data_IF_397033962112
#
_entry.id   IF_397033962112
#
_cell.length_a   1.000
_cell.length_b   1.000
_cell.length_c   1.000
_cell.angle_alpha   90.00
_cell.angle_beta   90.00
_cell.angle_gamma   90.00
#
_symmetry.space_group_name_H-M   'P 1'
#
loop_
_entity.id
_entity.type
_entity.pdbx_description
1 polymer ?
#
# COMPACT_ATOMS: atom_id res chain seq x y z
N UNK A 1 -51.00 3.12 7.81
CA UNK A 1 -49.22 2.40 8.29
C UNK A 1 -48.08 1.95 7.72
N UNK A 2 -48.92 1.13 6.37
CA UNK A 2 -48.23 0.71 5.18
C UNK A 2 -47.75 1.63 4.76
N UNK A 3 -48.11 2.60 4.37
CA UNK A 3 -47.51 3.84 3.27
C UNK A 3 -46.29 4.69 3.53
N UNK A 4 -46.83 4.83 5.04
CA UNK A 4 -44.83 5.23 5.89
C UNK A 4 -43.70 3.98 5.68
N UNK A 5 -43.96 3.04 5.23
CA UNK A 5 -43.20 1.85 5.25
C UNK A 5 -42.59 1.87 3.91
N UNK A 6 -43.02 2.12 2.75
CA UNK A 6 -42.97 2.39 1.42
C UNK A 6 -42.52 4.05 0.99
N UNK A 7 -42.43 4.75 1.91
CA UNK A 7 -41.90 6.25 1.38
C UNK A 7 -40.66 5.97 2.24
N UNK A 8 -39.66 4.69 3.17
CA UNK A 8 -38.70 4.72 3.82
C UNK A 8 -37.98 3.78 2.67
N UNK A 9 -38.55 2.70 2.48
CA UNK A 9 -38.22 2.03 1.52
C UNK A 9 -37.69 2.87 0.07
N UNK A 10 -38.47 4.05 0.00
CA UNK A 10 -38.00 4.28 -1.43
C UNK A 10 -37.44 5.82 -1.21
N UNK A 11 -36.43 6.56 0.26
CA UNK A 11 -35.81 7.17 0.10
C UNK A 11 -34.44 6.67 -0.25
N UNK A 12 -34.05 7.85 -1.59
CA UNK A 12 -32.57 7.10 -1.85
C UNK A 12 -31.85 8.45 -1.34
N UNK A 13 -31.90 8.90 -0.43
CA UNK A 13 -30.88 9.86 0.83
C UNK A 13 -29.88 8.97 1.17
N UNK A 14 -29.04 9.42 0.44
CA UNK A 14 -27.76 8.55 1.27
C UNK A 14 -27.17 7.75 -0.33
N UNK A 15 -28.01 7.31 -1.78
CA UNK A 15 -27.45 6.58 -2.45
C UNK A 15 -26.41 6.93 -3.32
N UNK A 16 -26.41 8.96 -3.50
CA UNK A 16 -25.16 9.79 -4.14
C UNK A 16 -23.91 9.55 -3.13
N UNK A 17 -24.40 9.31 -2.00
CA UNK A 17 -22.90 9.17 -1.16
C UNK A 17 -22.23 8.20 -0.96
N UNK A 18 -22.91 6.88 -1.42
CA UNK A 18 -22.55 5.69 -1.08
C UNK A 18 -22.15 5.53 -2.88
N UNK A 19 -22.84 6.16 -3.67
CA UNK A 19 -22.26 5.91 -5.07
C UNK A 19 -20.16 6.69 -5.37
N UNK A 20 -20.45 7.94 -4.88
CA UNK A 20 -19.07 8.37 -4.84
C UNK A 20 -18.19 8.24 -3.93
N UNK A 21 -18.66 6.92 -2.72
CA UNK A 21 -17.46 6.85 -1.83
C UNK A 21 -16.85 5.38 -2.47
N UNK A 22 -17.19 4.84 -3.26
CA UNK A 22 -17.35 3.25 -3.67
C UNK A 22 -16.35 3.76 -5.22
N UNK A 23 -16.91 4.68 -5.74
CA UNK A 23 -15.84 5.18 -6.58
C UNK A 23 -14.73 5.87 -6.57
N UNK A 24 -14.70 6.64 -5.45
CA UNK A 24 -13.35 7.04 -4.65
C UNK A 24 -12.12 5.84 -4.26
N UNK A 25 -13.24 5.01 -3.11
CA UNK A 25 -12.58 3.73 -3.00
C UNK A 25 -12.21 2.84 -3.74
N UNK A 26 -12.46 2.52 -5.17
CA UNK A 26 -11.89 1.96 -5.93
C UNK A 26 -10.96 2.76 -7.02
N UNK A 27 -10.90 4.06 -7.22
CA UNK A 27 -9.62 4.26 -8.08
C UNK A 27 -8.79 4.79 -6.71
N UNK A 28 -8.69 4.66 -5.95
CA UNK A 28 -7.70 4.87 -4.33
C UNK A 28 -6.59 3.25 -4.55
N UNK A 29 -7.67 2.22 -4.40
CA UNK A 29 -6.83 1.29 -4.83
C UNK A 29 -6.19 0.74 -6.23
N UNK A 30 -6.81 1.22 -7.16
CA UNK A 30 -6.01 1.15 -8.09
C UNK A 30 -4.65 1.99 -8.31
N UNK A 31 -4.62 3.12 -7.75
CA UNK A 31 -3.80 4.04 -7.91
C UNK A 31 -2.92 3.49 -7.19
N UNK A 32 -3.19 3.13 -6.18
CA UNK A 32 -2.55 2.51 -4.89
C UNK A 32 -1.44 1.07 -5.11
N UNK A 33 -2.49 0.48 -5.99
CA UNK A 33 -1.44 -0.74 -6.35
C UNK A 33 -0.40 -0.47 -7.68
N UNK A 34 -0.77 0.68 -8.34
CA UNK A 34 0.12 0.87 -9.51
C UNK A 34 1.13 1.23 -9.01
N UNK A 35 0.97 2.54 -8.18
CA UNK A 35 2.40 3.39 -7.36
C UNK A 35 3.27 2.31 -6.58
N UNK A 36 2.65 1.10 -6.18
CA UNK A 36 3.60 0.05 -5.52
C UNK A 36 4.19 -0.65 -6.13
N UNK A 37 3.61 -1.07 -7.13
CA UNK A 37 4.53 -1.96 -7.79
C UNK A 37 5.55 -1.12 -8.86
N UNK A 38 5.23 -0.05 -9.59
CA UNK A 38 5.79 0.79 -10.07
C UNK A 38 7.24 0.96 -9.19
N UNK A 39 7.10 1.71 -8.06
CA UNK A 39 7.97 1.78 -7.07
C UNK A 39 9.23 0.79 -6.96
N UNK A 40 8.68 -0.60 -6.87
CA UNK A 40 9.75 -1.62 -6.39
C UNK A 40 10.26 -1.35 -8.23
N UNK A 41 9.83 -1.27 -9.37
CA UNK A 41 11.11 -1.74 -10.76
C UNK A 41 11.19 -0.14 -10.88
N UNK A 42 11.22 0.70 -10.35
CA UNK A 42 12.17 1.95 -10.09
C UNK A 42 13.26 2.02 -9.64
N UNK A 43 12.82 1.67 -8.41
CA UNK A 43 13.64 1.08 -7.58
C UNK A 43 14.75 -0.33 -7.89
N UNK A 44 14.27 -1.12 -8.84
CA UNK A 44 15.05 -2.19 -9.06
C UNK A 44 16.00 -1.71 -10.22
N UNK A 45 15.11 -0.71 -11.02
CA UNK A 45 16.46 0.22 -12.32
C UNK A 45 17.16 0.74 -11.92
N UNK A 46 16.67 1.66 -10.78
CA UNK A 46 17.92 2.60 -10.11
C UNK A 46 19.34 1.66 -9.69
N UNK A 47 18.78 0.40 -8.67
CA UNK A 47 19.57 -0.49 -8.66
C UNK A 47 20.86 -1.20 -9.68
N UNK A 48 19.80 -0.99 -10.50
CA UNK A 48 20.54 -2.11 -11.70
C UNK A 48 21.46 -0.92 -12.37
N UNK A 49 20.97 0.35 -12.31
CA UNK A 49 22.36 1.41 -12.97
C UNK A 49 23.67 1.93 -12.34
N UNK A 50 23.23 1.68 -10.70
CA UNK A 50 23.74 1.95 -9.85
C UNK A 50 24.90 0.59 -9.56
N UNK A 51 24.48 -0.43 -10.34
CA UNK A 51 25.37 -1.45 -10.03
C UNK A 51 26.45 -1.83 -11.50
N UNK A 52 25.81 -0.95 -12.41
CA UNK A 52 26.71 -0.65 -13.65
C UNK A 52 27.60 0.27 -13.80
N UNK A 53 27.50 0.97 -12.77
CA UNK A 53 28.82 2.40 -12.95
C UNK A 53 30.07 1.84 -12.89
N UNK A 54 30.94 2.09 -13.68
CA UNK A 54 32.19 1.91 -13.76
C UNK A 54 32.66 2.84 -12.05
N UNK A 55 33.34 1.88 -11.07
CA UNK A 55 33.83 2.45 -10.13
C UNK A 55 33.40 2.17 -8.92
N UNK A 56 31.98 1.45 -8.95
CA UNK A 56 31.33 1.11 -7.97
C UNK A 56 32.23 -0.32 -6.87
N UNK A 57 31.88 -0.06 -6.00
CA UNK A 57 32.51 -0.92 -5.02
C UNK A 57 31.83 -2.12 -4.57
N UNK A 58 31.85 -2.96 -4.30
CA UNK A 58 31.19 -4.14 -3.71
C UNK A 58 30.08 -3.34 -2.21
N UNK A 59 30.94 -2.38 -1.48
CA UNK A 59 30.15 -2.11 -0.24
C UNK A 59 29.45 -1.09 -0.34
N UNK A 60 28.97 -0.48 -2.09
CA UNK A 60 28.34 0.25 -2.34
C UNK A 60 26.96 -0.09 -3.36
N UNK A 61 26.98 -1.38 -3.77
CA UNK A 61 26.08 -2.31 -4.24
C UNK A 61 25.69 -3.11 -3.62
N UNK A 62 24.77 -2.50 -2.56
CA UNK A 62 23.59 -3.33 -1.70
C UNK A 62 22.52 -2.97 -2.50
N UNK A 63 21.50 -4.13 -1.84
CA UNK A 63 20.19 -3.84 -2.26
C UNK A 63 19.73 -2.62 -2.34
N UNK A 64 19.30 -1.83 -2.93
CA UNK A 64 18.54 -0.49 -2.44
C UNK A 64 16.87 -1.29 -1.55
N UNK A 65 16.94 -0.82 -0.33
CA UNK A 65 15.97 -1.24 0.38
C UNK A 65 15.02 0.36 -0.68
N UNK A 66 14.01 -0.10 -0.75
CA UNK A 66 12.92 0.55 -1.17
C UNK A 66 11.62 0.75 0.14
N UNK A 67 11.73 2.12 0.71
CA UNK A 67 10.66 2.10 1.69
C UNK A 67 8.67 1.64 0.38
N UNK A 68 8.30 1.29 1.09
CA UNK A 68 6.64 0.67 0.51
C UNK A 68 5.54 0.66 1.51
N UNK A 69 4.17 1.29 0.98
CA UNK A 69 3.58 1.49 2.07
C UNK A 69 2.66 0.73 1.94
N UNK A 70 2.39 -0.33 1.12
CA UNK A 70 2.09 -1.22 0.82
C UNK A 70 2.53 -2.86 0.17
N UNK A 71 2.50 -3.69 1.13
CA UNK A 71 3.60 -4.83 0.90
C UNK A 71 3.28 -5.32 -0.26
N UNK A 72 4.08 -5.36 -1.32
CA UNK A 72 4.57 -6.87 -2.96
C UNK A 72 5.57 -7.11 -2.13
N UNK A 73 4.49 -8.62 -2.81
CA UNK A 73 5.38 -9.92 -3.63
C UNK A 73 5.64 -10.49 -4.59
N UNK A 74 6.78 -10.88 -5.00
CA UNK A 74 7.46 -11.53 -6.05
C UNK A 74 7.45 -12.75 -6.48
N UNK A 75 7.09 -13.23 -7.97
CA UNK A 75 6.80 -14.82 -8.11
C UNK A 75 8.26 -15.02 -8.82
N UNK A 76 8.30 -16.46 -8.90
CA UNK A 76 9.36 -16.94 -9.47
C UNK A 76 9.90 -16.70 -10.75
N UNK A 77 8.46 -15.69 -11.51
CA UNK A 77 8.82 -15.03 -12.67
C UNK A 77 9.35 -13.99 -12.78
N UNK A 78 9.28 -13.24 -11.48
CA UNK A 78 9.81 -11.96 -11.57
C UNK A 78 8.67 -10.65 -11.76
N UNK A 79 7.37 -11.21 -11.69
CA UNK A 79 6.12 -10.26 -11.49
C UNK A 79 5.72 -9.86 -10.16
N UNK A 80 5.50 -8.86 -9.90
CA UNK A 80 5.44 -8.11 -8.64
C UNK A 80 3.95 -8.37 -8.61
N UNK A 81 3.43 -8.54 -7.47
CA UNK A 81 2.08 -8.44 -6.89
C UNK A 81 2.16 -7.56 -5.86
N UNK A 82 0.95 -7.37 -5.08
CA UNK A 82 0.19 -6.87 -3.77
C UNK A 82 0.21 -8.04 -2.66
N UNK A 83 0.88 -8.00 -2.09
CA UNK A 83 0.78 -8.91 -1.08
C UNK A 83 -0.66 -8.55 0.39
N UNK A 84 -1.99 -9.31 0.16
CA UNK A 84 -2.68 -9.05 0.76
C UNK A 84 -2.77 -10.25 2.15
N UNK A 85 -1.52 -11.09 1.89
CA UNK A 85 -1.56 -12.03 3.42
C UNK A 85 -1.11 -11.89 4.27
N UNK A 86 0.38 -10.72 3.94
CA UNK A 86 0.90 -10.31 4.66
C UNK A 86 1.37 -8.82 4.54
N UNK A 87 0.40 -7.50 4.66
CA UNK A 87 0.53 -6.32 4.36
C UNK A 87 1.54 -5.50 4.82
N UNK A 88 1.98 -5.63 5.95
CA UNK A 88 3.39 -5.57 6.48
C UNK A 88 2.81 -4.35 7.63
N UNK A 89 3.80 -3.44 8.14
CA UNK A 89 3.69 -2.67 8.84
C UNK A 89 4.35 -1.33 8.10
N UNK A 90 3.83 0.07 8.26
CA UNK A 90 4.43 1.15 7.88
C UNK A 90 5.70 1.55 8.54
N UNK A 91 5.39 1.42 10.03
CA UNK A 91 7.22 0.74 10.84
C UNK A 91 7.98 0.30 10.64
N UNK A 92 7.79 -0.84 10.09
CA UNK A 92 8.53 -1.88 8.82
C UNK A 92 9.07 -1.35 7.78
N UNK A 93 7.86 -0.71 7.02
CA UNK A 93 8.35 -0.80 5.54
C UNK A 93 8.90 0.50 4.95
N UNK A 94 9.03 1.55 5.67
CA UNK A 94 9.68 2.79 5.40
C UNK A 94 10.86 2.39 5.45
N UNK A 95 11.58 1.90 5.96
CA UNK A 95 13.18 1.82 6.16
C UNK A 95 13.68 3.10 7.17
N UNK A 96 13.02 3.76 7.31
CA UNK A 96 13.66 5.35 8.35
C UNK A 96 13.69 4.49 10.03
N UNK A 97 15.35 4.36 10.45
CA UNK A 97 15.74 4.57 11.99
C UNK A 97 14.01 5.34 12.59
N UNK A 98 14.27 4.45 13.99
CA UNK A 98 13.16 5.15 14.55
C UNK A 98 11.74 5.92 14.49
N UNK A 99 11.15 5.55 13.01
CA UNK A 99 9.79 5.99 12.74
C UNK A 99 8.79 4.79 13.30
N UNK A 100 9.17 4.04 14.19
CA UNK A 100 8.45 2.84 15.04
C UNK A 100 7.78 4.08 16.29
N UNK A 101 8.83 4.66 16.50
CA UNK A 101 7.85 5.61 17.63
C UNK A 101 7.14 6.50 17.29
N UNK A 102 6.63 6.68 16.29
CA UNK A 102 6.07 8.11 15.35
C UNK A 102 4.85 7.26 15.03
N UNK A 103 5.02 6.14 14.82
CA UNK A 103 4.27 4.99 13.82
C UNK A 103 3.12 4.35 14.90
N UNK A 104 1.98 4.40 15.03
CA UNK A 104 0.60 3.86 15.90
C UNK A 104 -0.11 2.98 15.03
N UNK A 105 0.43 1.79 14.87
CA UNK A 105 -0.37 1.01 14.56
C UNK A 105 -1.65 -0.11 15.03
N UNK A 106 -2.84 -0.21 13.99
CA UNK A 106 -3.56 -1.49 14.49
C UNK A 106 -3.28 -2.16 15.79
N UNK A 107 -1.95 -2.70 15.62
CA UNK A 107 -2.08 -3.80 16.11
C UNK A 107 -1.57 -2.85 17.39
N UNK A 108 -0.86 -1.77 17.62
CA UNK A 108 0.16 -1.32 19.02
C UNK A 108 -1.25 -1.11 19.67
N UNK A 109 -2.67 -0.18 19.25
CA UNK A 109 -3.95 0.39 20.30
C UNK A 109 -4.05 -1.20 20.63
N UNK A 110 -4.05 -2.75 20.42
CA UNK A 110 -4.48 -3.64 21.06
C UNK A 110 -3.53 -3.74 22.21
N UNK A 111 -3.83 -3.68 23.20
CA UNK A 111 -3.62 -3.88 24.70
C UNK A 111 -3.90 -5.36 25.00
N UNK A 112 -2.72 -6.12 24.98
CA UNK A 112 -2.34 -7.35 25.93
C UNK A 112 -2.15 -6.90 27.10
N UNK A 113 -3.56 -7.49 28.14
CA UNK A 113 -3.15 -7.24 29.57
C UNK A 113 -1.61 -7.65 29.89
#
# INVERSE_FOLDING_TARGET
>A
MLTKLRNVLRNKKGQSLVEYGIIIGGVALVTLAAVAILGHKTNDLVASVAAALPGAHADDQGPIASGKLVNTTTDDNGVIYLDASNPGSIGSNVGIPGIENLVVEGGDLSVTP
#
